data_IF_654253063613
#
_entry.id   IF_654253063613
#
_cell.length_a   1.000
_cell.length_b   1.000
_cell.length_c   1.000
_cell.angle_alpha   90.00
_cell.angle_beta   90.00
_cell.angle_gamma   90.00
#
_symmetry.space_group_name_H-M   'P 1'
#
loop_
_entity.id
_entity.type
_entity.pdbx_description
1 polymer ?
#
# COMPACT_ATOMS: atom_id res chain seq x y z
N UNK A 1 13.50 20.80 -0.06
CA UNK A 1 14.05 19.74 -0.99
C UNK A 1 13.91 18.05 -0.46
N UNK A 2 13.99 18.04 1.00
CA UNK A 2 13.93 16.41 1.92
C UNK A 2 12.23 16.17 1.53
N UNK A 3 12.03 17.05 2.48
CA UNK A 3 10.13 16.79 2.59
C UNK A 3 9.59 16.06 0.70
N UNK A 4 9.87 17.06 -0.42
CA UNK A 4 9.31 16.38 -1.54
C UNK A 4 10.22 15.46 -2.24
N UNK A 5 11.38 14.81 -1.63
CA UNK A 5 12.00 13.38 -2.28
C UNK A 5 11.34 12.46 -0.96
N UNK A 6 10.97 12.65 0.42
CA UNK A 6 10.33 11.78 0.77
C UNK A 6 8.70 11.61 0.15
N UNK A 7 8.32 12.33 -0.21
CA UNK A 7 6.98 12.11 -0.36
C UNK A 7 6.89 11.44 -1.78
N UNK A 8 7.62 11.60 -2.91
CA UNK A 8 8.23 10.87 -3.97
C UNK A 8 7.99 9.13 -4.07
N UNK A 9 8.85 8.81 -2.65
CA UNK A 9 9.17 7.46 -2.09
C UNK A 9 7.96 6.87 -1.31
N UNK A 10 6.69 7.47 -0.79
CA UNK A 10 6.01 7.14 -0.21
C UNK A 10 4.57 6.65 -1.23
N UNK A 11 4.99 7.73 -2.64
CA UNK A 11 4.23 6.85 -4.03
C UNK A 11 4.48 5.88 -4.10
N UNK A 12 6.02 5.85 -4.23
CA UNK A 12 6.10 4.50 -5.03
C UNK A 12 5.89 3.53 -4.13
N UNK A 13 5.79 3.53 -2.67
CA UNK A 13 5.73 2.23 -1.92
C UNK A 13 4.03 2.11 -2.05
N UNK A 14 3.13 3.66 -2.26
CA UNK A 14 1.86 2.79 -2.49
C UNK A 14 1.10 2.24 -3.70
N UNK A 15 2.26 3.04 -4.89
CA UNK A 15 2.32 1.74 -5.88
C UNK A 15 2.74 0.66 -6.05
N UNK A 16 4.01 0.44 -5.55
CA UNK A 16 4.34 -1.00 -4.94
C UNK A 16 3.60 -1.83 -4.31
N UNK A 17 3.04 -1.37 -3.15
CA UNK A 17 1.53 -2.60 -2.55
C UNK A 17 0.29 -2.49 -3.78
N UNK A 18 0.28 -1.71 -4.18
CA UNK A 18 -0.89 -1.54 -5.20
C UNK A 18 -0.73 -2.65 -6.41
N UNK A 19 0.39 -2.94 -7.09
CA UNK A 19 0.56 -3.96 -7.84
C UNK A 19 1.21 -5.30 -7.34
N UNK A 20 1.92 -5.45 -5.71
CA UNK A 20 2.66 -6.50 -5.54
C UNK A 20 1.12 -7.33 -4.73
N UNK A 21 -0.13 -6.71 -4.44
CA UNK A 21 -1.24 -7.20 -3.88
C UNK A 21 -1.81 -8.17 -5.28
N UNK A 22 -1.99 -7.88 -6.17
CA UNK A 22 -2.70 -8.90 -7.41
C UNK A 22 -1.82 -9.90 -7.60
N UNK A 23 -0.12 -9.40 -7.59
CA UNK A 23 0.67 -10.81 -8.51
C UNK A 23 0.71 -11.55 -6.73
N UNK A 24 0.35 -11.45 -5.92
CA UNK A 24 0.43 -12.17 -4.48
C UNK A 24 -0.86 -13.26 -4.40
N UNK A 25 -2.13 -12.78 -5.16
CA UNK A 25 -3.11 -12.95 -4.93
C UNK A 25 -3.28 -13.89 -5.47
N UNK A 26 -2.91 -13.45 -7.06
CA UNK A 26 -3.24 -14.49 -8.68
C UNK A 26 -1.83 -15.36 -7.93
N UNK A 27 -0.92 -15.70 -7.92
CA UNK A 27 0.00 -16.96 -7.56
C UNK A 27 -0.67 -17.54 -6.38
N UNK A 28 -0.99 -17.26 -5.12
CA UNK A 28 -2.09 -17.92 -4.11
C UNK A 28 -2.67 -18.85 -4.63
N UNK A 29 -3.77 -17.92 -5.43
CA UNK A 29 -4.85 -19.08 -6.79
C UNK A 29 -3.90 -19.72 -7.20
N UNK A 30 -3.27 -19.87 -8.06
CA UNK A 30 -2.49 -20.64 -9.08
C UNK A 30 -1.83 -22.03 -8.36
N UNK A 31 -1.36 -21.39 -7.09
CA UNK A 31 -0.97 -22.45 -6.19
C UNK A 31 -1.95 -23.17 -5.41
N UNK A 32 -2.90 -23.22 -5.79
CA UNK A 32 -4.94 -23.42 -5.27
C UNK A 32 -4.77 -23.50 -3.51
N UNK A 33 -3.56 -22.55 -2.86
CA UNK A 33 -4.08 -21.67 -1.61
C UNK A 33 -5.27 -20.85 -1.66
N UNK A 34 -5.83 -20.74 -2.25
CA UNK A 34 -7.29 -19.96 -2.55
C UNK A 34 -8.52 -20.74 -2.46
N UNK A 35 -9.41 -20.32 -1.61
CA UNK A 35 -10.67 -21.03 -1.02
C UNK A 35 -11.66 -20.49 -2.13
N UNK A 36 -11.73 -19.80 -2.82
CA UNK A 36 -12.47 -19.28 -3.83
C UNK A 36 -12.44 -18.23 -5.09
N UNK A 37 -13.32 -18.39 -5.50
CA UNK A 37 -13.28 -17.85 -7.00
C UNK A 37 -12.59 -16.58 -7.72
N UNK A 38 -11.26 -16.65 -8.19
CA UNK A 38 -10.50 -15.59 -8.31
C UNK A 38 -11.31 -14.76 -9.48
N UNK A 39 -11.23 -13.79 -9.59
CA UNK A 39 -11.56 -12.17 -10.19
C UNK A 39 -10.71 -11.07 -9.40
N UNK A 40 -10.22 -11.28 -11.55
CA UNK A 40 -9.33 -10.05 -11.69
C UNK A 40 -9.81 -8.40 -11.52
N UNK A 41 -11.08 -8.46 -11.47
CA UNK A 41 -11.67 -7.59 -11.41
C UNK A 41 -11.44 -6.62 -10.00
N UNK A 42 -12.13 -8.13 -8.81
CA UNK A 42 -12.25 -7.16 -7.53
C UNK A 42 -10.63 -7.37 -6.87
N UNK A 43 -9.71 -8.14 -7.51
CA UNK A 43 -8.45 -8.12 -7.17
C UNK A 43 -7.63 -6.81 -6.97
N UNK A 44 -7.78 -5.81 -8.88
CA UNK A 44 -7.25 -4.99 -9.36
C UNK A 44 -7.96 -4.00 -8.27
N UNK A 45 -9.30 -4.01 -7.90
CA UNK A 45 -9.93 -3.03 -6.90
C UNK A 45 -9.55 -2.71 -5.65
N UNK A 46 -9.24 -4.02 -5.14
CA UNK A 46 -9.18 -4.27 -3.84
C UNK A 46 -7.56 -3.97 -3.77
N UNK A 47 -6.88 -4.68 -4.64
CA UNK A 47 -4.98 -3.64 -4.49
C UNK A 47 -4.86 -2.20 -4.55
N UNK A 48 -5.79 -1.54 -5.52
CA UNK A 48 -6.04 -0.01 -5.55
C UNK A 48 -6.23 0.60 -4.43
N UNK A 49 -7.63 -0.11 -3.56
CA UNK A 49 -7.77 0.20 -2.47
C UNK A 49 -7.24 0.46 -1.40
N UNK A 50 -6.79 -0.96 -1.29
CA UNK A 50 -5.62 -1.09 -0.44
C UNK A 50 -4.28 -0.15 -0.30
N UNK A 51 -3.59 0.02 -1.47
CA UNK A 51 -2.66 0.89 -1.94
C UNK A 51 -2.59 2.37 -1.42
N UNK A 52 -4.25 2.84 -1.67
CA UNK A 52 -4.67 4.16 -1.69
C UNK A 52 -5.05 4.05 -0.09
N UNK A 53 -5.17 3.48 0.87
CA UNK A 53 -5.44 2.96 1.97
C UNK A 53 -3.90 3.26 2.76
N UNK A 54 -3.22 2.63 2.11
CA UNK A 54 -1.36 2.24 2.49
C UNK A 54 -0.57 3.89 2.79
N UNK A 55 -0.81 4.07 1.69
CA UNK A 55 -0.47 5.49 1.24
C UNK A 55 -0.86 6.70 2.29
N UNK A 56 -2.41 6.41 2.68
CA UNK A 56 -2.76 7.79 3.63
C UNK A 56 -2.55 7.39 4.86
N UNK A 57 -2.63 6.46 5.37
CA UNK A 57 -1.85 5.73 6.62
C UNK A 57 -0.61 6.20 6.76
N UNK A 58 0.21 5.85 6.01
CA UNK A 58 1.85 6.42 5.70
C UNK A 58 1.51 7.83 6.00
N UNK A 59 1.16 8.61 5.44
CA UNK A 59 1.04 10.13 5.07
C UNK A 59 0.74 10.31 6.60
N UNK A 60 -0.14 10.09 7.08
CA UNK A 60 -0.89 10.54 8.18
C UNK A 60 -0.14 9.94 9.64
N UNK A 61 0.50 9.28 9.75
CA UNK A 61 1.69 8.65 10.93
C UNK A 61 3.25 9.83 10.67
N UNK A 62 3.15 10.18 9.75
CA UNK A 62 4.55 10.87 9.26
C UNK A 62 3.85 12.33 10.06
N UNK A 63 2.38 12.66 9.94
CA UNK A 63 2.29 13.81 10.32
C UNK A 63 2.74 13.80 12.15
N UNK A 64 2.36 12.50 12.68
CA UNK A 64 2.53 12.35 14.28
C UNK A 64 4.35 11.95 14.58
N UNK A 65 4.70 11.53 13.40
CA UNK A 65 6.25 11.57 13.93
C UNK A 65 6.95 12.58 13.52
N UNK A 66 6.81 13.99 12.48
CA UNK A 66 7.33 15.14 12.54
C UNK A 66 6.67 15.94 13.43
N UNK A 67 5.57 15.68 14.49
CA UNK A 67 5.36 16.38 15.53
C UNK A 67 6.50 15.80 16.87
N UNK A 68 7.36 16.90 16.76
CA UNK A 68 8.63 16.18 17.96
C UNK A 68 7.61 15.98 19.16
N UNK A 69 7.07 15.54 19.36
CA UNK A 69 6.47 14.88 20.96
C UNK A 69 7.68 14.70 21.99
N UNK A 70 8.86 15.01 21.85
CA UNK A 70 10.06 14.92 23.09
C UNK A 70 9.42 16.17 23.99
N UNK A 71 9.05 16.26 24.85
CA UNK A 71 9.09 17.66 26.04
C UNK A 71 10.66 17.68 26.32
N UNK A 72 11.21 19.29 26.26
CA UNK A 72 12.11 19.81 26.71
C UNK A 72 11.67 20.25 28.07
#
# INVERSE_FOLDING_TARGET
MKKLLQDRQSIKLGVFVAVAFPLIYFLMNFLGLSNGMFSWWETLLFGLVQGVIFWFCMASFRQFREEDITPR
#
